data_IF_204337117354
#
_entry.id   IF_204337117354
#
_cell.length_a   1.000
_cell.length_b   1.000
_cell.length_c   1.000
_cell.angle_alpha   90.00
_cell.angle_beta   90.00
_cell.angle_gamma   90.00
#
_symmetry.space_group_name_H-M   'P 1'
#
loop_
_entity.id
_entity.type
_entity.pdbx_description
1 polymer ?
#
# COMPACT_ATOMS: atom_id res chain seq x y z
N UNK A 1 41.96 48.70 11.74
CA UNK A 1 40.59 49.45 12.02
C UNK A 1 39.39 48.36 11.96
N UNK A 2 38.65 48.50 12.93
CA UNK A 2 37.51 47.97 13.17
C UNK A 2 36.49 48.42 13.09
N UNK A 3 35.76 47.44 12.20
CA UNK A 3 34.19 47.71 11.98
C UNK A 3 33.57 46.57 12.41
N UNK A 4 32.53 46.76 13.43
CA UNK A 4 31.31 46.23 14.18
C UNK A 4 30.74 46.53 13.00
N UNK A 5 29.66 44.94 13.05
CA UNK A 5 28.35 45.62 12.08
C UNK A 5 27.58 44.33 13.34
N UNK A 6 26.20 44.72 13.54
CA UNK A 6 25.31 44.38 14.36
C UNK A 6 24.76 43.07 14.41
N UNK A 7 25.17 42.43 15.33
CA UNK A 7 23.90 41.53 15.80
C UNK A 7 22.51 41.88 16.34
N UNK A 8 21.93 41.84 15.30
CA UNK A 8 20.45 42.01 15.07
C UNK A 8 19.89 40.50 15.41
N UNK A 9 18.99 40.13 16.29
CA UNK A 9 18.33 39.03 16.67
C UNK A 9 17.48 38.35 15.17
N UNK A 10 17.78 37.00 14.81
CA UNK A 10 16.85 36.36 14.01
C UNK A 10 16.50 35.47 15.27
N UNK A 11 15.54 35.50 15.28
CA UNK A 11 14.56 34.70 16.11
C UNK A 11 14.68 32.89 16.03
N UNK A 12 15.04 32.25 16.81
CA UNK A 12 15.26 31.13 17.14
C UNK A 12 14.09 29.99 16.70
N UNK A 13 13.38 30.62 15.79
CA UNK A 13 12.22 29.52 15.42
C UNK A 13 11.69 28.70 14.00
N UNK A 14 13.02 28.58 13.39
CA UNK A 14 13.56 27.57 12.54
C UNK A 14 14.47 27.05 12.01
N UNK A 15 15.17 26.18 13.50
CA UNK A 15 16.09 25.62 13.59
C UNK A 15 15.61 23.83 13.01
N UNK A 16 14.74 23.84 13.35
CA UNK A 16 14.25 22.65 12.87
C UNK A 16 13.00 21.65 11.70
N UNK A 17 13.31 22.11 10.67
CA UNK A 17 12.76 21.70 9.39
C UNK A 17 13.34 21.08 8.19
N UNK A 18 15.27 21.69 8.78
CA UNK A 18 15.91 21.12 7.68
C UNK A 18 16.90 20.37 8.00
N UNK A 19 17.78 19.53 8.09
CA UNK A 19 18.93 18.76 9.02
C UNK A 19 20.23 19.25 8.15
N UNK A 20 20.38 20.24 7.86
CA UNK A 20 21.57 20.76 6.25
C UNK A 20 22.05 22.23 7.13
N UNK A 21 22.87 22.57 7.59
CA UNK A 21 23.45 23.53 7.73
C UNK A 21 23.86 25.03 6.61
N UNK A 22 22.57 25.90 6.28
CA UNK A 22 23.16 26.75 5.61
C UNK A 22 23.11 28.10 6.08
N UNK A 23 23.88 29.05 5.40
CA UNK A 23 23.44 30.20 5.86
C UNK A 23 22.86 31.73 4.95
N UNK A 24 21.83 32.00 5.13
CA UNK A 24 21.50 33.10 4.10
C UNK A 24 21.69 34.94 4.24
N UNK A 25 22.63 35.07 3.03
CA UNK A 25 23.17 36.05 3.36
C UNK A 25 22.15 37.01 2.50
N UNK A 26 21.50 38.20 3.18
CA UNK A 26 20.71 39.33 1.99
C UNK A 26 21.70 40.37 1.47
N UNK A 27 22.10 40.06 0.06
CA UNK A 27 22.29 41.51 -0.68
C UNK A 27 20.76 42.30 -1.21
N UNK A 28 21.07 43.83 -1.87
CA UNK A 28 20.14 44.57 -2.54
C UNK A 28 20.23 43.71 -3.97
N UNK A 29 18.78 43.09 -3.90
CA UNK A 29 19.01 42.60 -5.47
C UNK A 29 18.67 40.65 -5.40
N UNK A 30 18.83 40.10 -4.06
CA UNK A 30 19.07 38.56 -4.24
C UNK A 30 19.45 38.11 -2.95
N UNK A 31 19.05 36.64 -2.75
CA UNK A 31 19.65 36.01 -1.70
C UNK A 31 20.90 34.92 -2.54
N UNK A 32 22.00 34.72 -1.98
CA UNK A 32 22.86 33.57 -2.13
C UNK A 32 22.87 32.82 -1.32
N UNK A 33 22.67 31.10 -1.29
CA UNK A 33 23.09 30.41 -0.85
C UNK A 33 24.61 30.00 -0.96
N UNK A 34 24.90 29.96 0.10
CA UNK A 34 26.68 29.11 0.12
C UNK A 34 26.28 27.86 0.82
N UNK A 35 27.06 27.03 -0.22
CA UNK A 35 26.92 25.69 0.61
C UNK A 35 28.72 25.73 1.09
N UNK A 36 28.91 24.24 1.78
CA UNK A 36 30.40 23.88 2.09
C UNK A 36 30.81 23.33 0.96
N UNK A 37 32.22 23.85 0.72
CA UNK A 37 32.74 23.19 -0.82
C UNK A 37 32.80 22.28 -1.12
N UNK A 38 31.93 21.94 -2.66
CA UNK A 38 32.64 21.03 -3.42
C UNK A 38 31.35 20.89 -4.64
N UNK A 39 30.63 21.97 -4.67
CA UNK A 39 29.59 21.64 -6.43
C UNK A 39 29.88 22.68 -6.76
N UNK A 40 30.25 22.92 -8.06
CA UNK A 40 29.88 23.95 -8.90
C UNK A 40 28.78 23.37 -10.04
N UNK A 41 27.75 24.15 -9.52
CA UNK A 41 26.11 24.67 -10.11
C UNK A 41 26.54 25.49 -11.09
N UNK A 42 26.77 25.32 -12.54
CA UNK A 42 26.14 26.27 -13.61
C UNK A 42 24.17 26.85 -13.71
N UNK A 43 24.28 27.50 -12.59
CA UNK A 43 23.24 27.99 -13.81
C UNK A 43 23.16 29.05 -14.33
N UNK A 44 22.46 28.65 -15.68
CA UNK A 44 21.95 29.71 -16.52
C UNK A 44 20.39 30.15 -15.98
N UNK A 45 20.92 31.25 -15.87
CA UNK A 45 19.85 32.50 -15.55
C UNK A 45 18.66 32.29 -16.26
N UNK A 46 17.25 31.56 -16.43
CA UNK A 46 16.11 31.83 -17.14
C UNK A 46 15.62 31.60 -15.84
N UNK A 47 14.36 32.56 -15.53
CA UNK A 47 13.53 32.29 -14.62
C UNK A 47 12.62 31.32 -14.49
N UNK A 48 13.53 30.44 -13.95
CA UNK A 48 12.15 29.08 -12.87
C UNK A 48 11.77 29.56 -11.49
N UNK A 49 10.37 30.54 -11.56
CA UNK A 49 9.76 30.46 -10.81
C UNK A 49 9.69 28.90 -10.57
N UNK A 50 9.91 28.44 -9.07
CA UNK A 50 9.94 26.97 -8.39
C UNK A 50 8.32 27.18 -8.34
N UNK A 51 7.44 26.62 -9.64
CA UNK A 51 5.79 26.51 -9.12
C UNK A 51 6.12 24.87 -8.39
N UNK A 52 6.38 25.13 -6.93
CA UNK A 52 5.69 23.56 -6.44
C UNK A 52 4.27 23.19 -6.35
N UNK A 53 3.93 22.96 -7.39
CA UNK A 53 2.86 22.40 -7.41
C UNK A 53 2.52 21.12 -6.84
N UNK A 54 2.25 21.26 -5.25
CA UNK A 54 1.37 21.05 -4.35
C UNK A 54 0.03 19.93 -5.30
N UNK A 55 0.77 18.77 -5.77
CA UNK A 55 -0.61 18.14 -6.33
C UNK A 55 -1.53 18.14 -5.15
N UNK A 56 -2.74 18.90 -5.55
CA UNK A 56 -3.82 18.82 -4.61
C UNK A 56 -3.89 17.02 -4.29
N UNK A 57 -3.20 16.37 -3.30
CA UNK A 57 -4.00 15.20 -2.93
C UNK A 57 -5.73 15.56 -3.12
N UNK A 58 -5.91 14.83 -4.05
CA UNK A 58 -7.96 14.67 -3.59
C UNK A 58 -8.12 14.00 -2.64
N UNK A 59 -8.61 14.93 -1.47
CA UNK A 59 -9.44 14.89 -0.24
C UNK A 59 -10.02 13.79 -0.57
N UNK A 60 -9.91 12.77 -0.34
CA UNK A 60 -10.42 10.97 -0.11
C UNK A 60 -11.73 11.54 0.66
N UNK A 61 -13.27 11.08 0.35
CA UNK A 61 -14.08 11.36 1.19
C UNK A 61 -14.50 9.92 1.50
N UNK A 62 -14.14 9.78 2.83
CA UNK A 62 -14.23 8.64 3.89
C UNK A 62 -15.95 7.95 3.66
N UNK A 63 -16.56 8.46 3.41
CA UNK A 63 -17.87 7.87 3.25
C UNK A 63 -18.15 7.30 1.71
N UNK A 64 -17.48 7.96 0.78
CA UNK A 64 -17.28 6.77 -0.21
C UNK A 64 -16.46 5.18 -0.39
N UNK A 65 -15.86 5.75 0.36
CA UNK A 65 -15.32 4.27 0.86
C UNK A 65 -16.09 3.14 1.53
N UNK A 66 -17.55 3.40 2.14
CA UNK A 66 -17.96 2.36 3.05
C UNK A 66 -18.67 1.34 2.28
N UNK A 67 -18.34 0.29 2.53
CA UNK A 67 -18.94 -0.77 2.17
C UNK A 67 -20.09 -1.89 2.59
N UNK A 68 -19.91 -1.36 4.39
CA UNK A 68 -20.88 -2.17 4.93
C UNK A 68 -20.35 -0.69 6.64
N UNK A 69 -21.85 -0.94 7.22
CA UNK A 69 -21.89 -0.06 7.91
C UNK A 69 -22.90 -0.12 8.86
N UNK A 70 -22.53 -0.92 10.89
CA UNK A 70 -23.67 -1.03 11.39
C UNK A 70 -23.53 -0.14 12.56
N UNK A 71 -23.87 -0.13 13.92
CA UNK A 71 -23.83 0.47 15.00
C UNK A 71 -22.16 0.48 15.63
N UNK A 72 -21.50 -0.99 15.39
CA UNK A 72 -20.13 -1.40 16.04
C UNK A 72 -19.26 -1.69 14.94
N UNK A 73 -19.41 -1.89 13.55
CA UNK A 73 -18.68 -2.14 12.86
C UNK A 73 -19.04 -1.18 11.32
N UNK A 74 -17.83 -0.37 11.10
CA UNK A 74 -17.51 -0.21 9.49
C UNK A 74 -16.31 -0.65 8.75
N UNK A 75 -17.03 -1.57 7.37
CA UNK A 75 -16.27 -1.99 6.30
C UNK A 75 -15.84 -1.15 5.51
N UNK A 76 -14.66 -0.67 5.06
CA UNK A 76 -14.22 -0.15 3.76
C UNK A 76 -13.47 -0.87 2.42
N UNK A 77 -13.82 -0.27 1.69
CA UNK A 77 -12.65 -0.88 0.40
C UNK A 77 -11.78 0.58 0.73
N UNK A 78 -10.45 -0.12 1.00
CA UNK A 78 -9.41 0.86 0.90
C UNK A 78 -9.06 0.57 -0.01
N UNK A 79 -8.08 1.76 -0.92
CA UNK A 79 -7.87 2.17 -2.14
C UNK A 79 -6.31 1.43 -1.90
N UNK A 80 -5.46 1.40 -3.29
CA UNK A 80 -4.26 1.48 -3.48
C UNK A 80 -3.22 2.59 -3.02
N UNK A 81 -2.51 2.82 -2.21
CA UNK A 81 -1.22 3.49 -1.86
C UNK A 81 -1.58 4.40 -1.13
N UNK A 82 -2.99 3.75 -0.39
CA UNK A 82 -3.35 4.28 1.14
C UNK A 82 -2.60 3.89 2.22
N UNK A 83 -2.22 4.25 2.96
CA UNK A 83 -1.64 3.54 4.48
C UNK A 83 -2.82 3.31 5.73
N UNK A 84 -2.49 2.13 6.17
CA UNK A 84 -4.25 1.72 7.41
C UNK A 84 -3.50 2.50 8.29
N UNK A 85 -2.14 2.96 8.87
CA UNK A 85 -1.80 3.32 10.12
C UNK A 85 -1.24 4.78 9.48
N UNK A 86 -0.38 5.79 10.23
CA UNK A 86 0.10 6.67 10.20
C UNK A 86 1.31 6.07 9.95
N UNK A 87 1.91 6.61 8.80
CA UNK A 87 3.19 6.60 8.05
C UNK A 87 3.81 7.99 8.29
N UNK A 88 4.99 8.17 8.33
CA UNK A 88 6.25 8.74 8.17
C UNK A 88 6.15 10.00 7.55
N UNK A 89 5.91 9.46 6.25
CA UNK A 89 5.58 10.60 5.00
C UNK A 89 4.44 10.58 4.30
N UNK A 90 3.14 10.18 5.18
CA UNK A 90 2.00 10.23 4.31
C UNK A 90 0.95 11.49 5.40
N UNK A 91 0.50 12.40 4.88
CA UNK A 91 -0.35 13.32 5.61
C UNK A 91 -2.02 12.74 6.23
N UNK A 92 -1.87 11.46 5.19
CA UNK A 92 -3.16 11.27 4.99
C UNK A 92 -3.37 9.56 5.73
N UNK A 93 -4.27 8.53 6.29
CA UNK A 93 -3.77 7.61 6.47
C UNK A 93 -5.44 6.82 6.75
N UNK A 94 -5.81 5.61 6.56
CA UNK A 94 -7.32 5.34 6.71
C UNK A 94 -7.88 5.70 8.14
N UNK A 95 -6.63 5.42 9.47
CA UNK A 95 -7.42 5.68 10.89
C UNK A 95 -7.56 7.26 11.01
N UNK A 96 -6.91 7.78 10.50
CA UNK A 96 -6.97 9.33 10.47
C UNK A 96 -8.83 10.03 9.80
N UNK A 97 -8.97 9.34 8.24
CA UNK A 97 -9.84 9.37 7.89
C UNK A 97 -11.44 8.85 8.82
N UNK A 98 -10.65 7.22 9.22
CA UNK A 98 -12.25 6.84 10.22
C UNK A 98 -12.23 7.61 11.81
N UNK A 99 -11.77 8.37 12.14
CA UNK A 99 -11.56 8.93 13.35
C UNK A 99 -12.30 10.59 13.47
N UNK A 100 -12.02 10.85 11.54
CA UNK A 100 -13.02 11.98 11.48
C UNK A 100 -14.39 12.41 11.26
N UNK A 101 -14.66 11.12 11.24
CA UNK A 101 -15.58 10.49 10.84
C UNK A 101 -16.57 9.55 12.24
N UNK A 102 -15.85 8.89 12.60
CA UNK A 102 -16.21 8.41 14.59
C UNK A 102 -14.95 8.34 15.15
N UNK A 103 -15.17 9.39 16.26
CA UNK A 103 -14.10 9.45 16.60
C UNK A 103 -13.29 8.10 18.00
N UNK A 104 -14.47 7.08 18.05
CA UNK A 104 -13.10 6.15 18.73
C UNK A 104 -13.27 5.19 18.11
N UNK A 105 -13.00 5.29 16.15
CA UNK A 105 -12.91 4.40 15.33
C UNK A 105 -11.70 3.84 15.86
N UNK A 106 -11.00 2.54 15.83
CA UNK A 106 -10.43 1.60 15.47
C UNK A 106 -9.87 0.70 14.48
N UNK A 107 -8.45 0.30 14.66
CA UNK A 107 -8.23 -0.81 13.01
C UNK A 107 -7.94 -2.10 13.31
N UNK A 108 -9.28 -2.90 13.09
CA UNK A 108 -9.10 -4.55 13.71
C UNK A 108 -8.23 -5.38 13.09
N UNK A 109 -7.71 -5.01 12.26
CA UNK A 109 -6.53 -5.01 11.28
C UNK A 109 -5.62 -3.86 10.03
N UNK A 110 -4.56 -4.73 9.47
CA UNK A 110 -4.07 -4.05 8.79
C UNK A 110 -4.08 -4.68 6.96
N UNK A 111 -3.90 -3.35 6.26
CA UNK A 111 -3.37 -4.05 4.83
C UNK A 111 -2.21 -3.45 4.57
N UNK A 112 -1.46 -4.07 3.30
CA UNK A 112 -0.15 -3.84 3.58
C UNK A 112 -0.75 -2.27 2.41
N UNK A 113 0.00 -1.22 1.84
CA UNK A 113 0.10 0.61 1.44
C UNK A 113 -0.84 -0.53 0.31
N UNK A 114 -0.01 -0.85 -0.50
CA UNK A 114 0.01 -1.53 -2.18
C UNK A 114 -1.35 -1.96 -2.03
N UNK A 115 -2.10 -3.02 -1.28
CA UNK A 115 -2.87 -3.85 -1.06
C UNK A 115 -4.07 -2.89 -0.85
N UNK A 116 -5.13 -3.07 -2.11
CA UNK A 116 -6.82 -2.90 -1.90
C UNK A 116 -7.82 -3.70 -1.26
N UNK A 117 -8.75 -2.93 -0.66
CA UNK A 117 -10.15 -4.20 -0.41
C UNK A 117 -10.54 -3.58 0.57
N UNK A 118 -11.05 -5.31 1.19
CA UNK A 118 -11.97 -5.16 2.73
C UNK A 118 -11.11 -4.48 3.74
N UNK A 119 -11.47 -3.55 4.91
CA UNK A 119 -10.33 -3.84 6.02
C UNK A 119 -11.52 -2.99 7.12
N UNK A 120 -11.59 -3.83 8.34
CA UNK A 120 -12.54 -3.89 9.40
C UNK A 120 -12.56 -2.86 10.38
N UNK A 121 -13.16 -1.54 10.64
CA UNK A 121 -12.69 -0.87 11.87
C UNK A 121 -14.10 -1.14 12.76
N UNK A 122 -13.34 -1.02 13.85
CA UNK A 122 -14.70 -0.91 14.82
C UNK A 122 -14.67 0.68 15.31
N UNK A 123 -15.89 0.74 15.50
CA UNK A 123 -16.41 2.05 15.98
C UNK A 123 -16.52 2.73 17.55
N UNK A 124 -16.54 1.18 18.50
CA UNK A 124 -16.15 1.35 19.67
C UNK A 124 -15.44 0.77 20.52
N UNK A 125 -14.85 0.67 21.61
CA UNK A 125 -14.12 -0.70 22.42
C UNK A 125 -14.66 -1.80 23.03
N UNK A 126 -15.86 -2.32 22.42
CA UNK A 126 -16.40 -3.47 22.48
C UNK A 126 -16.40 -4.32 21.41
N UNK A 127 -16.71 -3.84 20.05
CA UNK A 127 -16.64 -3.88 18.95
C UNK A 127 -15.57 -4.36 18.69
N UNK A 128 -14.01 -3.57 18.67
CA UNK A 128 -13.02 -3.78 19.05
C UNK A 128 -12.68 -4.77 19.69
N UNK A 129 -12.49 -5.15 20.75
CA UNK A 129 -12.35 -6.23 21.77
C UNK A 129 -12.70 -7.46 21.46
N UNK A 130 -14.25 -7.63 20.59
CA UNK A 130 -14.97 -8.84 20.11
C UNK A 130 -14.01 -9.08 18.63
N UNK A 131 -13.87 -8.37 17.79
CA UNK A 131 -13.44 -9.08 16.57
C UNK A 131 -11.94 -9.05 17.33
N UNK A 132 -10.83 -8.29 17.63
CA UNK A 132 -9.82 -9.10 18.17
C UNK A 132 -9.38 -10.19 18.44
N UNK A 133 -10.50 -10.66 19.21
CA UNK A 133 -10.78 -11.82 19.93
C UNK A 133 -10.74 -12.87 18.68
N UNK A 134 -11.57 -12.73 17.58
CA UNK A 134 -11.52 -13.84 16.43
C UNK A 134 -10.37 -13.60 15.58
N UNK A 135 -9.57 -12.19 15.22
CA UNK A 135 -8.55 -12.18 14.65
C UNK A 135 -7.20 -13.31 15.19
N UNK A 136 -7.02 -12.97 16.87
CA UNK A 136 -6.32 -13.95 17.80
C UNK A 136 -6.66 -15.52 17.43
N UNK A 137 -7.52 -15.81 17.38
CA UNK A 137 -8.69 -17.18 17.63
C UNK A 137 -8.53 -17.54 16.50
N UNK A 138 -8.10 -17.29 15.30
CA UNK A 138 -7.94 -16.90 13.50
C UNK A 138 -9.63 -17.17 13.40
N UNK A 139 -10.44 -16.74 13.33
CA UNK A 139 -12.27 -17.04 13.63
C UNK A 139 -12.93 -15.89 12.14
N UNK A 140 -11.86 -15.36 11.77
CA UNK A 140 -12.07 -14.39 10.39
C UNK A 140 -11.80 -14.84 9.61
N UNK A 141 -12.68 -14.99 8.58
CA UNK A 141 -12.60 -15.70 7.07
C UNK A 141 -12.24 -14.42 6.50
N UNK A 142 -10.93 -14.41 5.89
CA UNK A 142 -10.42 -14.15 5.00
C UNK A 142 -9.89 -14.09 3.42
N UNK A 143 -10.30 -13.58 2.15
CA UNK A 143 -10.26 -14.00 1.20
C UNK A 143 -9.26 -12.99 0.01
N UNK A 144 -8.52 -13.11 -0.04
CA UNK A 144 -7.58 -12.42 -1.08
C UNK A 144 -8.20 -12.86 -2.68
N UNK A 145 -8.05 -11.90 -3.53
CA UNK A 145 -7.67 -12.50 -5.17
C UNK A 145 -6.14 -11.86 -5.59
N UNK A 146 -5.21 -12.95 -6.01
CA UNK A 146 -4.09 -12.76 -6.67
C UNK A 146 -3.99 -13.27 -7.87
N UNK A 147 -3.35 -11.95 -8.84
CA UNK A 147 -2.65 -12.25 -9.90
C UNK A 147 -1.45 -12.68 -10.33
N UNK A 148 -0.67 -14.12 -10.20
CA UNK A 148 0.56 -14.58 -10.63
C UNK A 148 0.53 -14.75 -11.69
N UNK A 149 2.32 -15.15 -11.74
CA UNK A 149 2.85 -15.56 -13.23
C UNK A 149 2.84 -16.78 -13.37
N UNK A 150 2.49 -17.39 -14.30
CA UNK A 150 2.71 -18.49 -14.94
C UNK A 150 1.02 -19.49 -14.81
N UNK A 151 1.04 -20.81 -15.30
CA UNK A 151 -0.38 -21.45 -15.39
C UNK A 151 0.11 -22.28 -13.85
N UNK A 152 -1.20 -22.22 -13.04
CA UNK A 152 -0.38 -23.09 -11.95
C UNK A 152 -2.23 -23.56 -11.67
N UNK A 153 -2.06 -24.70 -11.10
CA UNK A 153 -2.99 -25.46 -10.55
C UNK A 153 -3.44 -25.91 -9.31
N UNK A 154 -4.41 -25.29 -8.75
CA UNK A 154 -4.24 -25.57 -6.99
C UNK A 154 -5.91 -25.28 -6.59
N UNK A 155 -5.92 -26.88 -6.01
CA UNK A 155 -7.05 -27.33 -4.83
C UNK A 155 -7.23 -26.69 -3.45
N UNK A 156 -7.58 -26.10 -2.95
CA UNK A 156 -7.13 -26.24 -1.25
C UNK A 156 -5.45 -25.99 -0.91
N UNK A 157 -5.06 -25.67 -1.80
CA UNK A 157 -3.71 -26.80 -1.21
C UNK A 157 -2.89 -25.16 -0.77
N UNK A 158 -2.71 -25.93 0.83
CA UNK A 158 -2.10 -25.49 1.83
C UNK A 158 -0.48 -25.38 2.21
N UNK A 159 -0.27 -24.10 2.01
CA UNK A 159 1.35 -23.55 2.76
C UNK A 159 1.30 -23.11 3.65
N UNK A 160 1.91 -24.37 4.73
CA UNK A 160 2.55 -23.76 6.33
C UNK A 160 3.87 -23.68 6.38
N UNK A 161 4.31 -22.43 5.98
CA UNK A 161 5.73 -21.94 6.62
C UNK A 161 5.63 -20.89 7.76
N UNK A 162 6.46 -21.10 8.16
CA UNK A 162 6.97 -20.37 9.64
C UNK A 162 7.84 -18.58 8.37
N UNK A 163 7.38 -17.81 8.87
CA UNK A 163 8.01 -16.25 8.30
C UNK A 163 8.62 -15.31 9.24
N UNK A 164 9.60 -14.94 9.50
CA UNK A 164 10.11 -13.99 10.51
C UNK A 164 10.91 -12.64 9.36
N UNK A 165 10.47 -11.43 10.07
CA UNK A 165 11.07 -9.87 9.93
C UNK A 165 12.43 -10.14 10.37
N UNK A 166 12.89 -9.52 8.67
CA UNK A 166 14.53 -9.79 9.12
C UNK A 166 14.69 -8.02 9.78
N UNK A 167 16.00 -7.61 10.34
CA UNK A 167 16.23 -6.34 10.75
C UNK A 167 16.63 -5.04 9.25
N UNK A 168 16.17 -5.28 8.16
CA UNK A 168 15.91 -4.58 7.02
C UNK A 168 14.07 -4.35 7.03
N UNK A 169 13.87 -5.18 7.68
CA UNK A 169 11.86 -4.57 7.59
C UNK A 169 11.64 -5.62 7.03
N UNK A 170 12.43 -6.51 6.21
CA UNK A 170 11.95 -7.19 4.94
C UNK A 170 11.66 -8.85 5.80
N UNK A 171 10.38 -9.47 5.37
CA UNK A 171 9.78 -10.96 5.94
C UNK A 171 9.92 -11.49 4.95
N UNK A 172 10.87 -13.06 5.61
CA UNK A 172 10.78 -14.20 4.80
C UNK A 172 10.58 -15.33 5.18
N UNK A 173 10.52 -16.79 4.54
CA UNK A 173 9.96 -17.59 5.12
C UNK A 173 11.47 -18.08 6.02
N UNK A 174 11.41 -18.55 7.52
CA UNK A 174 12.37 -18.82 8.24
C UNK A 174 11.88 -19.85 8.85
N UNK A 175 12.37 -20.99 10.01
CA UNK A 175 12.02 -22.23 10.39
C UNK A 175 11.76 -21.78 12.03
N UNK A 176 12.17 -21.05 12.38
CA UNK A 176 12.52 -19.95 14.19
C UNK A 176 11.14 -18.93 13.70
N UNK A 177 10.83 -18.61 12.66
CA UNK A 177 9.62 -17.50 12.47
C UNK A 177 8.04 -18.10 13.17
N UNK A 178 7.77 -17.02 13.20
CA UNK A 178 6.22 -17.30 13.30
C UNK A 178 5.39 -18.17 12.46
N UNK A 179 4.69 -19.52 12.77
CA UNK A 179 3.73 -19.68 12.21
C UNK A 179 2.55 -19.15 11.01
N UNK A 180 2.64 -19.24 9.85
CA UNK A 180 1.71 -18.74 8.84
C UNK A 180 1.61 -19.99 7.95
N UNK A 181 -0.16 -20.03 7.75
CA UNK A 181 -0.73 -21.06 7.38
C UNK A 181 -1.78 -20.37 6.12
N UNK A 182 -1.85 -20.71 4.82
CA UNK A 182 -2.73 -19.89 3.59
C UNK A 182 -2.34 -20.92 2.52
N UNK A 183 -4.37 -21.31 2.54
CA UNK A 183 -4.82 -22.39 1.60
C UNK A 183 -4.92 -21.58 0.17
N UNK A 184 -4.90 -22.15 -1.31
CA UNK A 184 -4.50 -21.49 -2.32
C UNK A 184 -5.67 -22.77 -3.34
N UNK A 185 -6.38 -21.46 -4.01
CA UNK A 185 -7.24 -22.33 -5.38
C UNK A 185 -6.91 -21.42 -6.45
N UNK A 186 -7.14 -22.32 -7.30
CA UNK A 186 -7.06 -21.51 -8.54
C UNK A 186 -8.61 -21.11 -9.03
N UNK A 187 -8.51 -19.67 -9.11
CA UNK A 187 -9.90 -19.42 -9.53
C UNK A 187 -10.18 -19.56 -11.53
N UNK A 188 -9.05 -19.50 -12.17
CA UNK A 188 -9.22 -18.95 -13.14
C UNK A 188 -7.11 -18.95 -13.89
N UNK A 189 -7.05 -19.64 -15.03
CA UNK A 189 -6.04 -20.15 -15.62
C UNK A 189 -6.10 -18.90 -16.84
N UNK A 190 -5.11 -18.70 -17.67
CA UNK A 190 -4.59 -17.93 -18.67
C UNK A 190 -3.57 -17.94 -19.48
N UNK A 191 -3.27 -17.52 -20.51
CA UNK A 191 -2.41 -18.02 -21.12
C UNK A 191 -0.92 -17.96 -20.63
N UNK A 192 -0.56 -16.96 -19.89
CA UNK A 192 0.61 -17.39 -18.58
C UNK A 192 0.96 -16.61 -17.43
N UNK A 193 -0.81 -16.78 -17.27
CA UNK A 193 -0.99 -16.12 -15.90
C UNK A 193 -2.10 -17.12 -14.98
N UNK A 194 -2.33 -17.26 -13.52
CA UNK A 194 -3.47 -17.63 -13.06
C UNK A 194 -3.71 -16.42 -12.02
N UNK A 195 -5.48 -16.54 -11.96
CA UNK A 195 -5.73 -15.97 -10.79
C UNK A 195 -6.10 -16.96 -9.79
N UNK A 196 -5.56 -16.66 -8.85
CA UNK A 196 -5.99 -17.39 -7.52
C UNK A 196 -6.56 -16.65 -6.47
N UNK A 197 -6.99 -17.80 -5.68
CA UNK A 197 -7.94 -17.37 -4.20
C UNK A 197 -7.25 -17.54 -3.21
N UNK A 198 -6.60 -16.64 -2.43
CA UNK A 198 -5.88 -16.88 -0.95
C UNK A 198 -6.62 -16.69 -0.36
N UNK A 199 -6.52 -17.94 1.22
CA UNK A 199 -7.66 -17.97 2.21
C UNK A 199 -6.74 -18.12 3.25
N UNK A 200 -5.34 -16.68 3.96
CA UNK A 200 -4.72 -16.83 5.21
C UNK A 200 -5.62 -17.17 6.39
N UNK A 201 -4.78 -18.13 7.23
CA UNK A 201 -5.44 -18.51 8.54
C UNK A 201 -5.12 -17.38 9.78
N UNK A 202 -3.78 -17.10 9.04
CA UNK A 202 -2.94 -16.12 10.12
C UNK A 202 -2.65 -15.22 9.21
N UNK A 203 -2.46 -13.94 9.97
CA UNK A 203 -1.77 -12.73 9.40
C UNK A 203 -0.23 -12.07 9.71
N UNK A 204 0.60 -12.61 8.84
CA UNK A 204 2.02 -12.14 8.91
C UNK A 204 1.95 -11.10 7.90
N UNK A 205 3.36 -10.46 8.50
CA UNK A 205 3.60 -9.53 7.38
C UNK A 205 4.13 -9.94 6.02
N UNK A 206 3.24 -9.60 4.85
CA UNK A 206 3.70 -10.03 3.47
C UNK A 206 3.36 -11.85 3.11
N UNK A 207 2.45 -12.10 3.89
CA UNK A 207 2.22 -13.64 4.10
C UNK A 207 2.20 -14.30 2.79
N UNK A 208 1.11 -13.53 2.16
CA UNK A 208 0.42 -14.32 1.15
C UNK A 208 1.55 -14.28 -0.45
N UNK A 209 2.46 -12.67 -0.34
CA UNK A 209 3.47 -12.62 -1.36
C UNK A 209 4.49 -13.82 -1.37
N UNK A 210 4.79 -13.71 0.40
CA UNK A 210 5.98 -14.74 0.49
C UNK A 210 5.68 -16.12 0.19
N UNK A 211 3.90 -16.84 0.59
CA UNK A 211 4.19 -17.74 0.45
C UNK A 211 3.55 -18.10 -1.18
N UNK A 212 3.35 -17.48 -1.76
CA UNK A 212 3.24 -17.51 -3.12
C UNK A 212 4.65 -17.34 -3.99
N UNK A 213 5.73 -16.79 -3.44
CA UNK A 213 7.05 -16.87 -4.19
C UNK A 213 7.90 -18.04 -3.88
N UNK A 214 7.57 -18.28 -2.68
CA UNK A 214 7.22 -19.61 -2.00
C UNK A 214 7.48 -21.27 -2.93
N UNK A 215 6.14 -20.65 -3.17
CA UNK A 215 5.73 -22.04 -4.31
C UNK A 215 5.94 -21.63 -6.41
N UNK A 216 6.99 -20.86 -5.95
CA UNK A 216 7.51 -19.96 -7.36
C UNK A 216 6.17 -19.54 -8.18
N UNK A 217 5.37 -19.29 -7.87
CA UNK A 217 4.27 -18.65 -8.16
C UNK A 217 4.16 -17.12 -7.66
N UNK A 218 5.16 -16.33 -7.91
CA UNK A 218 5.28 -14.69 -7.25
C UNK A 218 3.85 -14.50 -8.03
N UNK A 219 3.40 -12.56 -6.93
CA UNK A 219 2.63 -12.23 -7.70
C UNK A 219 3.02 -10.86 -8.36
N UNK A 220 2.46 -11.02 -9.68
CA UNK A 220 2.52 -9.84 -10.76
C UNK A 220 2.76 -8.63 -9.90
N UNK A 221 3.84 -8.04 -10.71
CA UNK A 221 4.33 -6.64 -9.86
C UNK A 221 4.90 -6.68 -8.98
N UNK A 222 4.75 -7.65 -7.74
CA UNK A 222 5.70 -7.93 -6.76
C UNK A 222 7.44 -7.68 -6.77
N UNK A 223 7.75 -7.05 -6.90
CA UNK A 223 9.35 -6.74 -7.34
C UNK A 223 10.55 -7.08 -6.12
N UNK A 224 9.45 -6.86 -4.72
CA UNK A 224 10.31 -7.60 -3.34
C UNK A 224 9.82 -9.03 -3.17
N UNK A 225 9.55 -9.87 -4.08
CA UNK A 225 9.40 -11.13 -4.30
C UNK A 225 9.48 -12.14 -5.41
N UNK A 226 10.27 -11.33 -6.60
CA UNK A 226 10.14 -12.12 -7.84
C UNK A 226 9.63 -11.95 -8.22
N UNK A 227 7.99 -11.20 -8.53
CA UNK A 227 6.81 -10.51 -9.54
C UNK A 227 7.27 -9.83 -10.06
N UNK A 228 6.84 -10.23 -11.83
CA UNK A 228 7.58 -9.32 -12.53
C UNK A 228 6.24 -8.45 -13.26
N UNK A 229 6.98 -7.06 -13.40
CA UNK A 229 5.88 -6.19 -13.76
C UNK A 229 4.96 -6.99 -15.27
N UNK A 230 3.69 -6.91 -15.41
CA UNK A 230 2.98 -7.09 -16.35
C UNK A 230 2.61 -5.88 -17.77
N UNK A 231 3.14 -6.31 -18.61
CA UNK A 231 3.18 -5.20 -19.73
C UNK A 231 1.93 -5.87 -20.94
N UNK A 232 1.03 -4.72 -21.53
CA UNK A 232 0.59 -5.19 -22.53
C UNK A 232 0.84 -5.29 -23.64
N UNK A 233 2.34 -5.02 -24.40
CA UNK A 233 2.68 -5.79 -24.98
C UNK A 233 3.08 -7.52 -24.94
N UNK A 234 2.92 -7.75 -23.77
CA UNK A 234 3.35 -9.22 -23.24
C UNK A 234 1.89 -9.99 -23.41
N UNK A 235 1.29 -9.36 -23.39
CA UNK A 235 -0.20 -10.42 -23.91
C UNK A 235 -0.50 -9.74 -25.55
N UNK A 236 -0.41 -8.91 -25.76
CA UNK A 236 -0.71 -8.39 -27.45
C UNK A 236 0.27 -8.64 -28.25
N UNK A 237 -0.44 -9.71 -29.59
CA UNK A 237 0.74 -9.68 -30.47
C UNK A 237 1.41 -8.80 -31.71
N UNK A 238 0.11 -7.50 -31.67
CA UNK A 238 0.36 -5.75 -32.42
C UNK A 238 -0.11 -4.76 -31.35
N UNK A 239 1.03 -5.20 -30.43
CA UNK A 239 1.02 -4.15 -29.46
C UNK A 239 2.12 -2.67 -30.26
N UNK A 240 1.33 -1.61 -30.57
CA UNK A 240 1.95 0.07 -31.13
C UNK A 240 1.95 0.63 -29.97
N UNK A 241 3.63 0.95 -29.69
CA UNK A 241 4.07 1.90 -28.75
C UNK A 241 4.22 3.39 -29.58
N UNK A 242 3.19 4.25 -29.09
CA UNK A 242 3.67 5.67 -29.64
C UNK A 242 5.04 6.30 -29.48
N UNK A 243 5.44 6.36 -30.56
CA UNK A 243 6.82 6.97 -30.76
C UNK A 243 7.45 8.23 -29.42
N UNK A 244 8.53 7.80 -28.58
CA UNK A 244 8.28 8.81 -27.46
C UNK A 244 7.99 8.37 -26.57
N UNK A 245 7.33 7.39 -26.32
CA UNK A 245 6.83 6.87 -25.29
C UNK A 245 7.34 5.56 -24.31
N UNK A 246 7.17 5.46 -23.02
CA UNK A 246 8.27 4.36 -22.37
C UNK A 246 6.46 3.97 -22.55
N UNK A 247 6.36 2.45 -22.47
CA UNK A 247 5.28 0.90 -21.74
C UNK A 247 5.04 1.16 -20.38
N UNK A 248 4.21 1.56 -20.34
CA UNK A 248 3.76 1.07 -18.44
C UNK A 248 3.34 0.10 -18.18
N UNK A 249 3.49 -0.84 -16.80
CA UNK A 249 3.12 -1.65 -16.30
C UNK A 249 1.39 -1.80 -16.33
N UNK A 250 0.60 -2.85 -16.50
CA UNK A 250 -0.77 -2.97 -16.78
C UNK A 250 -1.60 -2.78 -15.72
N UNK A 251 -0.51 -2.74 -14.05
CA UNK A 251 -0.15 -3.19 -12.90
C UNK A 251 0.59 -2.45 -12.22
N UNK A 252 0.77 -1.35 -11.52
CA UNK A 252 1.74 -0.61 -10.60
C UNK A 252 2.05 -0.85 -9.38
N UNK A 253 1.68 -2.11 -9.17
CA UNK A 253 2.25 -2.22 -7.49
C UNK A 253 1.32 -3.84 -7.44
N UNK A 254 1.20 -4.55 -6.58
CA UNK A 254 1.53 -5.86 -6.19
C UNK A 254 0.08 -6.27 -6.86
N UNK A 255 -0.25 -7.20 -7.35
CA UNK A 255 -1.47 -7.44 -7.88
C UNK A 255 -2.50 -8.21 -6.94
N UNK A 256 -2.57 -8.06 -5.61
CA UNK A 256 -3.11 -8.35 -4.41
C UNK A 256 -4.30 -7.73 -4.44
N UNK A 257 -5.56 -8.07 -3.97
CA UNK A 257 -7.21 -7.52 -3.47
C UNK A 257 -7.43 -8.26 -2.38
N UNK A 258 -7.55 -8.05 -1.25
CA UNK A 258 -8.78 -8.17 -0.10
C UNK A 258 -10.18 -8.06 -0.56
N UNK A 259 -10.68 -9.60 -1.22
CA UNK A 259 -12.04 -9.83 -1.77
C UNK A 259 -12.59 -9.57 -0.99
N UNK A 260 -12.78 -10.27 0.31
CA UNK A 260 -14.01 -10.68 0.73
C UNK A 260 -13.75 -10.74 2.32
N UNK A 261 -14.14 -10.25 3.44
CA UNK A 261 -14.06 -10.86 4.81
C UNK A 261 -15.24 -10.93 5.18
N UNK A 262 -15.21 -11.91 6.25
CA UNK A 262 -16.56 -12.59 7.04
C UNK A 262 -16.02 -12.64 8.90
N UNK A 263 -16.82 -12.63 9.86
CA UNK A 263 -16.77 -12.02 11.34
C UNK A 263 -18.10 -12.52 11.60
N UNK A 264 -18.00 -12.25 12.73
CA UNK A 264 -19.48 -12.60 14.02
C UNK A 264 -19.30 -10.78 14.85
N UNK A 265 -20.34 -10.44 14.73
CA UNK A 265 -20.85 -9.42 15.44
C UNK A 265 -20.93 -9.41 17.10
N UNK A 266 -21.25 -8.17 17.52
CA UNK A 266 -21.29 -8.38 19.05
C UNK A 266 -22.39 -9.26 19.15
N UNK A 267 -23.75 -8.98 18.34
CA UNK A 267 -24.36 -9.96 18.58
C UNK A 267 -24.75 -11.28 17.97
N UNK A 268 -23.57 -11.67 18.01
CA UNK A 268 -23.27 -13.05 17.26
C UNK A 268 -23.86 -12.97 15.55
N UNK A 269 -24.28 -12.31 15.09
CA UNK A 269 -24.73 -11.92 13.44
C UNK A 269 -23.27 -12.23 12.84
N UNK A 270 -23.61 -12.81 11.82
CA UNK A 270 -22.71 -13.22 10.64
C UNK A 270 -22.58 -12.25 9.63
N UNK A 271 -21.52 -11.25 9.83
CA UNK A 271 -21.04 -10.17 8.60
C UNK A 271 -20.21 -10.60 7.76
N UNK A 272 -20.50 -10.53 6.32
CA UNK A 272 -19.88 -10.97 5.31
C UNK A 272 -19.84 -9.72 4.42
N UNK A 273 -18.84 -9.55 3.76
CA UNK A 273 -18.90 -8.51 3.25
C UNK A 273 -17.81 -8.70 2.24
N UNK A 274 -17.61 -8.24 0.43
CA UNK A 274 -17.43 -8.24 -0.49
C UNK A 274 -16.91 -6.94 -0.74
N UNK A 275 -15.53 -6.56 -1.39
CA UNK A 275 -14.84 -5.34 -1.68
C UNK A 275 -15.11 -5.84 -3.80
N UNK A 276 -15.74 -4.45 -4.43
CA UNK A 276 -15.37 -5.10 -5.70
C UNK A 276 -14.12 -4.77 -5.90
N UNK A 277 -13.16 -4.95 -6.96
CA UNK A 277 -12.20 -4.82 -7.59
C UNK A 277 -11.89 -3.04 -7.77
N UNK A 278 -10.47 -2.54 -7.56
CA UNK A 278 -10.52 -1.28 -8.05
C UNK A 278 -10.24 -1.43 -9.64
N UNK A 279 -10.19 -0.31 -10.03
CA UNK A 279 -10.84 0.05 -11.39
C UNK A 279 -8.76 -0.39 -12.25
N UNK A 280 -8.06 -0.55 -11.21
CA UNK A 280 -6.35 -0.49 -11.97
C UNK A 280 -6.63 -2.16 -12.18
N UNK A 281 -7.23 -3.09 -11.23
CA UNK A 281 -7.46 -4.46 -10.81
C UNK A 281 -8.31 -5.02 -12.05
N UNK A 282 -9.79 -4.30 -12.53
CA UNK A 282 -10.95 -4.77 -13.04
C UNK A 282 -10.03 -4.77 -14.50
N UNK A 283 -8.95 -3.77 -15.25
CA UNK A 283 -8.52 -3.24 -16.25
C UNK A 283 -7.68 -4.68 -16.01
N UNK A 284 -7.16 -5.05 -15.26
CA UNK A 284 -5.81 -6.13 -15.65
C UNK A 284 -6.77 -7.68 -15.93
N UNK A 285 -7.63 -8.10 -15.10
CA UNK A 285 -8.43 -9.10 -15.39
C UNK A 285 -9.28 -9.03 -16.79
N UNK A 286 -9.62 -7.73 -17.30
CA UNK A 286 -10.13 -7.44 -18.38
C UNK A 286 -8.95 -7.66 -19.26
N UNK A 287 -7.72 -7.55 -18.95
CA UNK A 287 -6.84 -7.61 -20.83
C UNK A 287 -6.69 -8.92 -20.68
N UNK A 288 -6.27 -10.00 -19.24
CA UNK A 288 -6.09 -11.47 -19.07
C UNK A 288 -6.94 -11.90 -19.90
N UNK A 289 -8.54 -11.44 -19.91
CA UNK A 289 -9.59 -12.60 -20.34
C UNK A 289 -9.69 -12.35 -22.01
N UNK A 290 -9.16 -10.99 -22.56
CA UNK A 290 -9.31 -10.64 -23.97
C UNK A 290 -8.13 -11.77 -24.75
N UNK A 291 -6.88 -11.71 -23.95
CA UNK A 291 -6.39 -12.43 -24.40
C UNK A 291 -5.83 -13.60 -23.96
N UNK A 292 -6.86 -14.39 -23.85
CA UNK A 292 -6.87 -15.85 -23.41
C UNK A 292 -6.08 -16.45 -24.53
#
# INVERSE_FOLDING_TARGET
MLYSIPTKSISEHNRHKSGFPYTLGRLRGGFKILFPENFICFIKFHTFAAHWETSRMKKIDFKSLILFENNDYIVVNKPPYLSTLKDRHEAQNILDLARLYTTDAQMCHRLDKETSGCLVIAKNPEAYRNIAMQFESRKVDKVYHAVVDGIHEYENFLVDRSLAVTNKGVAKVNKEGKSAQTYFSSLKTYYSHTLLECKPISGRMHQIRIHLSYLKSPICGDELYGGKPLYLSALKRRFNLKMGTDELPIMQRVSLHAYSIAFLGNQGEKIEVTSPYPKDFEVLIKQLEKNR
#
